data_IF_087400185732
#
_entry.id   IF_087400185732
#
_cell.length_a   1.000
_cell.length_b   1.000
_cell.length_c   1.000
_cell.angle_alpha   90.00
_cell.angle_beta   90.00
_cell.angle_gamma   90.00
#
_symmetry.space_group_name_H-M   'P 1'
#
loop_
_entity.id
_entity.type
_entity.pdbx_description
1 polymer ?
#
# COMPACT_ATOMS: atom_id res chain seq x y z
N UNK A 1 -34.95 17.86 39.84
CA UNK A 1 -35.12 16.12 38.77
C UNK A 1 -34.25 16.55 37.72
N UNK A 2 -34.17 18.08 37.17
CA UNK A 2 -33.35 17.65 35.52
C UNK A 2 -31.55 17.42 35.92
N UNK A 3 -31.11 17.90 36.91
CA UNK A 3 -30.00 18.07 37.29
C UNK A 3 -28.96 16.26 37.27
N UNK A 4 -30.04 15.32 37.82
CA UNK A 4 -29.61 13.93 37.86
C UNK A 4 -29.83 13.56 36.48
N UNK A 5 -30.41 13.80 35.78
CA UNK A 5 -30.57 13.19 34.33
C UNK A 5 -29.53 13.80 33.52
N UNK A 6 -28.82 14.67 33.47
CA UNK A 6 -28.15 15.26 33.62
C UNK A 6 -26.78 14.90 33.63
N UNK A 7 -26.63 14.50 34.51
CA UNK A 7 -25.18 13.87 35.14
C UNK A 7 -25.50 12.40 34.54
N UNK A 8 -26.18 11.60 34.81
CA UNK A 8 -26.61 10.14 33.88
C UNK A 8 -26.00 10.35 32.40
N UNK A 9 -26.30 11.41 31.82
CA UNK A 9 -26.22 11.49 30.37
C UNK A 9 -24.64 11.75 30.42
N UNK A 10 -23.97 12.70 31.43
CA UNK A 10 -22.69 12.89 31.11
C UNK A 10 -21.46 11.74 31.92
N UNK A 11 -22.05 10.84 32.47
CA UNK A 11 -21.22 9.80 32.81
C UNK A 11 -21.59 8.26 31.75
N UNK A 12 -22.57 8.63 30.54
CA UNK A 12 -22.56 7.49 29.88
C UNK A 12 -21.74 8.45 28.72
N UNK A 13 -21.35 9.12 28.15
CA UNK A 13 -20.31 10.31 27.24
C UNK A 13 -19.38 9.06 27.17
N UNK A 14 -18.44 8.86 27.87
CA UNK A 14 -17.12 8.04 28.06
C UNK A 14 -17.14 6.79 27.33
N UNK A 15 -18.55 6.07 27.52
CA UNK A 15 -18.72 4.55 27.32
C UNK A 15 -19.41 4.81 25.75
N UNK A 16 -19.73 5.95 25.09
CA UNK A 16 -20.29 5.88 23.88
C UNK A 16 -18.29 6.36 23.13
N UNK A 17 -17.71 6.49 23.46
CA UNK A 17 -16.34 7.11 22.95
C UNK A 17 -15.54 6.09 23.31
N UNK A 18 -15.88 5.14 23.57
CA UNK A 18 -15.20 3.72 23.76
C UNK A 18 -14.65 3.44 22.23
N UNK A 19 -13.62 4.13 21.88
CA UNK A 19 -12.86 3.51 20.74
C UNK A 19 -12.41 2.08 21.65
N UNK A 20 -12.83 1.23 19.79
CA UNK A 20 -12.45 -0.45 20.12
C UNK A 20 -10.96 -0.77 20.24
N UNK A 21 -11.20 -1.48 21.04
CA UNK A 21 -9.52 -1.59 21.58
C UNK A 21 -8.79 -2.25 20.81
N UNK A 22 -9.16 -2.65 19.36
CA UNK A 22 -8.90 -3.46 18.17
C UNK A 22 -7.85 -2.22 17.02
N UNK A 23 -8.51 -0.97 17.33
CA UNK A 23 -8.41 0.46 16.58
C UNK A 23 -7.17 1.08 17.30
N UNK A 24 -6.89 1.21 18.33
CA UNK A 24 -6.27 1.59 19.53
C UNK A 24 -4.61 1.80 18.56
N UNK A 25 -3.96 1.26 17.90
CA UNK A 25 -3.16 0.75 17.02
C UNK A 25 -3.32 1.54 15.63
N UNK A 26 -4.20 1.85 15.10
CA UNK A 26 -4.04 2.47 13.95
C UNK A 26 -4.36 4.12 14.06
N UNK A 27 -3.24 4.50 14.14
CA UNK A 27 -2.79 6.22 14.35
C UNK A 27 -1.79 6.00 13.69
N UNK A 28 -1.74 6.89 12.60
CA UNK A 28 -0.52 7.46 11.64
C UNK A 28 0.54 8.38 13.44
N UNK A 29 1.92 8.47 13.32
CA UNK A 29 2.80 9.15 13.68
C UNK A 29 3.63 10.14 12.71
N UNK A 30 4.34 10.88 13.09
CA UNK A 30 5.38 11.52 12.84
C UNK A 30 6.40 11.10 11.45
N UNK A 31 6.27 10.96 10.65
CA UNK A 31 7.79 10.04 10.19
C UNK A 31 8.90 10.59 10.19
N UNK A 32 9.72 10.06 11.29
CA UNK A 32 10.77 10.44 11.01
C UNK A 32 12.09 9.62 10.29
N UNK A 33 13.44 10.36 10.42
CA UNK A 33 14.44 9.35 9.61
C UNK A 33 14.92 8.27 10.28
N UNK A 34 14.60 7.95 11.30
CA UNK A 34 14.22 6.06 12.06
C UNK A 34 13.40 5.34 11.36
N UNK A 35 12.08 6.26 11.23
CA UNK A 35 11.13 5.54 10.53
C UNK A 35 11.28 5.27 9.33
N UNK A 36 12.10 5.83 8.36
CA UNK A 36 12.40 5.94 7.14
C UNK A 36 13.79 4.45 6.79
N UNK A 37 14.48 5.09 8.04
CA UNK A 37 15.55 3.51 7.96
C UNK A 37 15.08 2.30 8.21
N UNK A 38 13.96 2.43 8.76
CA UNK A 38 12.97 0.85 9.75
C UNK A 38 12.40 0.81 8.15
N UNK A 39 11.55 1.29 7.18
CA UNK A 39 11.03 0.78 6.35
C UNK A 39 12.13 0.55 4.76
N UNK A 40 13.21 0.92 5.13
CA UNK A 40 14.35 0.70 3.82
C UNK A 40 14.40 -1.02 3.69
N UNK A 41 14.34 -1.11 2.46
CA UNK A 41 14.98 -2.09 1.90
C UNK A 41 13.77 -2.85 1.42
N UNK A 42 13.53 -4.22 0.68
CA UNK A 42 12.56 -5.25 0.41
C UNK A 42 11.88 -5.49 1.03
N UNK A 43 10.51 -5.23 0.64
CA UNK A 43 8.82 -5.73 0.91
C UNK A 43 8.95 -6.52 0.55
N UNK A 44 7.10 -7.66 0.79
CA UNK A 44 6.15 -8.19 0.27
C UNK A 44 5.03 -7.67 0.51
N UNK A 45 3.89 -7.47 -0.80
CA UNK A 45 2.72 -7.07 -0.36
C UNK A 45 1.83 -8.33 0.05
N UNK A 46 1.17 -8.87 0.91
CA UNK A 46 1.34 -10.05 1.35
C UNK A 46 -0.72 -9.87 1.58
N UNK A 47 -0.94 -8.59 1.55
CA UNK A 47 -2.59 -8.73 1.22
C UNK A 47 -2.91 -7.36 1.53
N UNK A 48 -4.18 -7.49 1.41
CA UNK A 48 -5.81 -6.07 1.23
C UNK A 48 -6.82 -6.24 1.02
N UNK A 49 -7.76 -5.62 2.10
CA UNK A 49 -8.56 -5.35 1.54
C UNK A 49 -9.26 -3.74 1.64
N UNK A 50 -10.34 -3.09 0.60
CA UNK A 50 -10.38 -1.92 0.34
C UNK A 50 -11.81 -2.05 0.04
N UNK A 51 -12.80 -0.81 0.71
CA UNK A 51 -13.81 -0.12 0.26
C UNK A 51 -13.75 -0.20 -0.94
N UNK A 52 -13.24 1.13 -1.10
CA UNK A 52 -12.99 1.83 -2.78
C UNK A 52 -12.74 0.29 -4.01
N UNK A 53 -13.48 0.30 -5.10
CA UNK A 53 -13.79 -1.04 -5.36
C UNK A 53 -12.36 -1.10 -6.58
N UNK A 54 -12.14 0.45 -7.09
CA UNK A 54 -10.69 0.14 -8.03
C UNK A 54 -9.65 -0.21 -7.47
N UNK A 55 -9.61 0.12 -5.62
CA UNK A 55 -8.31 -0.55 -5.45
C UNK A 55 -8.28 -2.08 -5.03
N UNK A 56 -9.57 -2.30 -4.65
CA UNK A 56 -10.08 -3.73 -4.65
C UNK A 56 -9.99 -4.68 -5.74
N UNK A 57 -10.55 -4.06 -7.00
CA UNK A 57 -10.38 -4.43 -8.02
C UNK A 57 -8.82 -5.16 -8.65
N UNK A 58 -7.78 -3.78 -8.25
CA UNK A 58 -6.18 -4.01 -8.28
C UNK A 58 -5.88 -4.80 -7.69
N UNK A 59 -6.08 -5.10 -6.36
CA UNK A 59 -5.35 -5.68 -5.04
C UNK A 59 -5.73 -7.50 -5.72
N UNK A 60 -6.60 -7.73 -6.28
CA UNK A 60 -7.15 -9.26 -6.93
C UNK A 60 -6.66 -9.34 -8.16
N UNK A 61 -5.97 -8.73 -8.89
CA UNK A 61 -5.28 -8.99 -10.46
C UNK A 61 -3.63 -8.98 -9.87
N UNK A 62 -3.19 -8.76 -8.75
CA UNK A 62 -2.23 -8.85 -8.31
C UNK A 62 -1.95 -10.49 -7.51
N UNK A 63 -1.63 -11.45 -8.24
CA UNK A 63 -1.14 -12.18 -8.02
C UNK A 63 -0.18 -12.96 -6.71
N UNK A 64 0.97 -11.85 -6.96
CA UNK A 64 2.26 -11.60 -6.03
C UNK A 64 3.10 -10.51 -6.46
N UNK A 65 3.66 -9.77 -5.52
CA UNK A 65 4.23 -8.86 -5.36
C UNK A 65 5.51 -8.44 -4.11
N UNK A 66 6.49 -7.87 -4.85
CA UNK A 66 7.61 -7.18 -3.49
C UNK A 66 8.30 -6.05 -4.45
N UNK A 67 8.34 -4.75 -3.59
CA UNK A 67 9.08 -3.72 -3.74
C UNK A 67 10.30 -3.71 -3.04
N UNK A 68 10.70 -2.74 -3.32
CA UNK A 68 12.32 -1.68 -2.92
C UNK A 68 11.71 -0.19 -2.21
N UNK A 69 11.76 -0.05 -0.95
CA UNK A 69 12.12 1.14 -0.62
C UNK A 69 13.27 1.95 -0.06
N UNK A 70 13.90 2.89 -0.94
CA UNK A 70 15.32 3.69 -1.02
C UNK A 70 15.03 5.07 -0.61
N UNK A 71 14.84 5.14 0.59
CA UNK A 71 14.77 6.64 1.32
C UNK A 71 15.90 7.64 0.73
N UNK A 72 15.14 8.79 0.67
CA UNK A 72 16.06 9.80 0.58
C UNK A 72 15.31 11.12 1.49
N UNK A 73 16.21 10.92 2.82
CA UNK A 73 15.28 11.49 3.35
C UNK A 73 15.64 13.07 3.46
N UNK A 74 16.59 13.75 3.01
CA UNK A 74 17.07 15.20 2.29
C UNK A 74 16.15 15.68 1.46
N UNK A 75 15.10 15.21 1.03
CA UNK A 75 14.61 15.12 -0.32
C UNK A 75 12.91 15.13 0.04
N UNK A 76 12.85 14.20 1.31
CA UNK A 76 11.16 13.80 2.00
C UNK A 76 10.11 12.59 0.33
N UNK A 77 11.34 12.15 -0.10
CA UNK A 77 10.91 10.90 -0.77
C UNK A 77 11.63 9.75 -0.32
N UNK A 78 10.63 8.55 -1.36
CA UNK A 78 11.32 6.97 -1.22
C UNK A 78 10.98 6.58 -2.53
N UNK A 79 12.40 6.25 -2.87
CA UNK A 79 12.48 5.62 -4.45
C UNK A 79 11.93 4.52 -4.58
N UNK A 80 10.91 4.00 -5.41
CA UNK A 80 10.24 2.61 -5.30
C UNK A 80 10.40 2.33 -6.43
N UNK A 81 10.42 0.82 -5.90
CA UNK A 81 11.21 -0.25 -7.33
C UNK A 81 9.99 -1.46 -7.22
N UNK A 82 8.62 -1.30 -7.91
CA UNK A 82 8.34 -2.48 -7.81
C UNK A 82 8.27 -3.44 -8.67
N UNK A 83 7.86 -4.91 -8.52
CA UNK A 83 7.12 -6.12 -8.87
C UNK A 83 6.38 -6.76 -8.62
N UNK A 84 5.60 -6.59 -10.22
CA UNK A 84 4.05 -7.16 -9.64
C UNK A 84 4.14 -8.27 -10.69
N UNK A 85 3.69 -9.46 -10.13
CA UNK A 85 2.83 -10.79 -11.09
C UNK A 85 1.22 -10.57 -11.12
N UNK A 86 1.16 -10.08 -12.51
CA UNK A 86 -0.47 -9.72 -12.79
C UNK A 86 -0.74 -10.79 -14.22
N UNK A 87 -1.41 -11.42 -14.12
CA UNK A 87 -2.09 -11.90 -15.47
C UNK A 87 -0.69 -13.39 -15.72
N UNK A 88 -0.15 -13.75 -14.67
CA UNK A 88 1.38 -14.63 -15.08
C UNK A 88 2.32 -13.72 -15.82
N UNK A 89 2.70 -12.64 -15.62
CA UNK A 89 3.12 -11.44 -16.26
C UNK A 89 3.64 -11.01 -15.51
N UNK A 90 5.43 -10.63 -15.18
CA UNK A 90 6.22 -9.66 -14.48
C UNK A 90 5.82 -8.38 -15.08
N UNK A 91 5.45 -7.05 -14.21
CA UNK A 91 5.59 -6.00 -14.25
C UNK A 91 6.23 -5.40 -13.10
N UNK A 92 7.14 -4.20 -13.98
CA UNK A 92 8.36 -3.63 -13.27
C UNK A 92 7.73 -2.06 -14.06
N UNK A 93 8.12 -1.52 -12.40
CA UNK A 93 7.57 -0.01 -12.22
C UNK A 93 8.85 0.80 -11.43
N UNK A 94 9.10 2.02 -11.94
CA UNK A 94 9.96 2.40 -10.99
C UNK A 94 9.11 4.21 -10.68
N UNK A 95 9.06 4.61 -9.52
CA UNK A 95 8.65 5.39 -9.36
C UNK A 95 9.15 6.30 -7.71
N UNK A 96 8.65 7.39 -7.36
CA UNK A 96 8.99 7.63 -6.16
C UNK A 96 7.74 8.15 -5.31
N UNK A 97 7.72 8.10 -4.29
CA UNK A 97 6.64 8.23 -3.34
C UNK A 97 6.90 9.53 -2.64
N UNK A 98 6.50 10.62 -2.06
CA UNK A 98 6.06 11.97 -2.23
C UNK A 98 6.25 11.28 0.12
N UNK A 99 7.13 11.68 1.11
CA UNK A 99 7.29 11.55 2.68
C UNK A 99 6.18 12.82 2.90
N UNK A 100 4.87 12.76 3.76
CA UNK A 100 4.32 13.92 4.14
C UNK A 100 4.79 13.50 5.80
N UNK A 101 6.05 14.02 6.15
CA UNK A 101 6.48 13.79 7.55
C UNK A 101 5.19 14.00 8.99
N UNK A 102 4.84 15.23 8.83
CA UNK A 102 4.20 15.81 10.23
C UNK A 102 2.66 15.20 9.81
N UNK A 103 2.29 14.68 9.19
CA UNK A 103 1.38 13.61 9.01
C UNK A 103 1.41 12.12 8.94
N UNK A 104 2.53 11.55 8.91
CA UNK A 104 2.77 10.12 9.16
C UNK A 104 2.30 9.48 7.93
N UNK A 105 2.09 10.32 6.71
CA UNK A 105 1.91 9.61 4.96
C UNK A 105 2.80 9.93 3.97
N UNK A 106 2.80 8.86 3.16
CA UNK A 106 3.36 9.01 2.09
C UNK A 106 2.16 8.82 1.39
N UNK A 107 2.94 9.61 -0.12
CA UNK A 107 1.96 9.45 -1.22
C UNK A 107 2.53 9.52 -2.85
N UNK A 108 1.80 8.59 -3.64
CA UNK A 108 1.83 8.31 -5.23
C UNK A 108 1.17 8.97 -5.97
N UNK A 109 1.70 9.67 -7.12
CA UNK A 109 0.90 10.07 -8.45
C UNK A 109 0.65 9.16 -9.33
N UNK A 110 -0.38 8.63 -9.57
CA UNK A 110 -0.72 7.98 -10.09
C UNK A 110 -1.97 8.04 -11.15
N UNK A 111 -1.93 7.33 -12.68
CA UNK A 111 -3.27 7.81 -13.24
C UNK A 111 -3.54 9.34 -13.04
N UNK A 112 -2.98 10.31 -13.12
CA UNK A 112 -3.58 11.45 -13.26
C UNK A 112 -3.81 12.11 -11.43
N UNK A 113 -3.74 11.69 -10.89
CA UNK A 113 -4.24 11.41 -9.30
C UNK A 113 -3.14 11.41 -8.03
N UNK A 114 -3.11 11.96 -7.64
CA UNK A 114 -2.81 11.71 -6.13
C UNK A 114 -3.05 10.57 -5.21
N UNK A 115 -2.52 9.90 -4.54
CA UNK A 115 -2.79 8.67 -3.51
C UNK A 115 -2.31 8.57 -2.40
N UNK A 116 -2.85 9.02 -1.19
CA UNK A 116 -2.27 9.14 0.20
C UNK A 116 -2.62 8.13 0.88
N UNK A 117 -1.47 7.50 1.68
CA UNK A 117 -2.15 6.45 3.01
C UNK A 117 -1.08 6.74 3.44
N UNK A 118 -1.55 6.40 5.06
CA UNK A 118 -0.60 6.96 6.26
C UNK A 118 -0.08 5.50 6.74
N UNK A 119 1.57 5.87 7.14
CA UNK A 119 2.07 4.59 7.47
C UNK A 119 2.05 4.35 8.89
N UNK A 120 1.74 2.86 9.03
CA UNK A 120 1.03 2.22 10.48
C UNK A 120 2.51 1.36 10.20
N UNK A 121 3.27 1.16 11.61
CA UNK A 121 4.51 0.67 11.60
C UNK A 121 3.63 -0.89 12.98
N UNK A 122 3.66 -1.50 12.58
CA UNK A 122 3.17 -2.76 13.46
C UNK A 122 3.95 -2.75 14.79
N UNK A 123 3.12 -3.47 15.86
CA UNK A 123 3.83 -4.03 16.95
C UNK A 123 5.03 -5.07 16.99
N UNK A 124 4.19 -6.29 15.66
CA UNK A 124 5.05 -7.05 15.48
C UNK A 124 6.04 -6.78 14.75
N UNK A 125 7.93 -6.90 14.85
CA UNK A 125 8.48 -5.85 13.79
C UNK A 125 8.32 -6.84 12.43
N UNK A 126 9.05 -6.45 11.16
CA UNK A 126 9.41 -6.47 10.58
C UNK A 126 7.89 -7.02 9.42
N UNK A 127 7.16 -5.84 9.64
CA UNK A 127 6.07 -5.68 9.13
C UNK A 127 5.64 -4.61 9.14
N UNK A 128 4.97 -3.67 8.35
CA UNK A 128 4.16 -2.65 8.19
C UNK A 128 2.51 -2.65 7.36
N UNK A 129 1.82 -1.76 8.05
CA UNK A 129 0.70 -1.49 6.76
C UNK A 129 0.61 -0.20 6.22
N UNK A 130 -0.07 0.36 5.28
CA UNK A 130 -0.73 1.54 4.81
C UNK A 130 -1.93 1.46 4.66
N UNK A 131 -2.56 2.67 5.05
CA UNK A 131 -4.04 2.66 5.37
C UNK A 131 -4.52 3.92 4.75
N UNK A 132 -5.76 3.69 3.68
CA UNK A 132 -6.32 4.79 2.87
C UNK A 132 -7.33 5.30 3.77
N UNK A 133 -7.64 6.60 3.55
CA UNK A 133 -8.68 6.92 3.85
C UNK A 133 -9.49 6.56 5.28
N UNK A 134 -8.48 6.67 6.22
CA UNK A 134 -9.19 5.86 7.65
C UNK A 134 -10.48 6.75 8.35
N UNK A 135 -10.43 7.88 8.22
CA UNK A 135 -11.61 8.65 8.38
C UNK A 135 -12.52 8.99 7.44
N UNK A 136 -12.70 8.34 6.33
CA UNK A 136 -13.67 7.84 5.25
C UNK A 136 -14.45 6.59 5.38
N UNK A 137 -15.39 6.22 5.72
CA UNK A 137 -15.78 5.03 6.07
C UNK A 137 -16.08 4.34 4.35
N UNK A 138 -16.10 4.99 3.43
CA UNK A 138 -16.63 4.74 2.39
C UNK A 138 -15.71 4.49 1.65
N UNK A 139 -14.14 4.85 1.61
CA UNK A 139 -13.07 4.80 0.41
C UNK A 139 -12.39 3.98 1.72
N UNK A 140 -12.15 3.24 3.23
CA UNK A 140 -11.20 3.57 3.77
C UNK A 140 -10.82 1.99 3.38
N UNK A 141 -9.55 1.52 3.30
CA UNK A 141 -9.06 0.46 3.06
C UNK A 141 -7.31 0.19 3.40
N UNK A 142 -6.96 -0.92 3.74
CA UNK A 142 -5.65 -1.56 4.46
C UNK A 142 -4.61 -2.28 3.64
N UNK A 143 -3.83 -1.96 3.38
CA UNK A 143 -2.60 -3.16 2.86
C UNK A 143 -1.45 -3.14 3.98
N UNK A 144 -0.85 -4.71 3.50
CA UNK A 144 -0.21 -5.48 4.47
C UNK A 144 1.34 -5.81 4.07
N UNK A 145 2.05 -5.61 4.57
CA UNK A 145 3.61 -5.81 4.13
C UNK A 145 4.33 -6.41 5.21
N UNK A 146 5.43 -7.52 4.68
CA UNK A 146 6.74 -8.15 5.26
C UNK A 146 7.49 -8.31 4.52
N UNK A 147 8.61 -8.57 5.52
CA UNK A 147 10.19 -8.48 5.03
C UNK A 147 10.40 -10.14 4.51
N UNK A 148 8.96 -11.20 4.28
CA UNK A 148 9.00 -12.12 3.99
C UNK A 148 7.76 -12.47 3.13
N UNK A 149 7.48 -13.05 2.22
CA UNK A 149 6.75 -13.70 1.79
C UNK A 149 5.97 -14.73 2.78
N UNK A 150 6.45 -15.42 3.51
CA UNK A 150 5.20 -16.10 4.40
C UNK A 150 5.20 -14.91 5.70
N UNK A 151 4.45 -14.65 6.67
CA UNK A 151 3.77 -14.38 7.61
C UNK A 151 3.75 -15.08 9.24
N UNK A 152 4.14 -15.04 10.01
CA UNK A 152 3.75 -15.89 11.34
C UNK A 152 2.21 -15.31 11.83
N UNK A 153 2.04 -16.57 12.42
CA UNK A 153 0.81 -16.45 12.94
C UNK A 153 -0.06 -15.21 13.73
N UNK A 154 1.20 -14.27 14.26
CA UNK A 154 1.08 -13.34 14.66
C UNK A 154 0.84 -12.19 14.30
N UNK A 155 1.83 -11.96 13.38
CA UNK A 155 1.65 -10.94 12.15
C UNK A 155 0.27 -10.97 11.56
N UNK A 156 0.05 -12.16 10.84
CA UNK A 156 -1.15 -12.22 10.38
C UNK A 156 -2.20 -11.37 11.58
N UNK A 157 -2.70 -12.41 12.67
CA UNK A 157 -3.23 -11.23 13.54
C UNK A 157 -3.24 -10.49 13.74
N UNK A 158 -2.17 -9.35 13.87
CA UNK A 158 -2.11 -8.18 14.09
C UNK A 158 -3.17 -7.48 12.49
N UNK A 159 -2.54 -8.10 11.32
CA UNK A 159 -3.50 -7.39 9.98
C UNK A 159 -4.89 -8.08 10.42
N UNK A 160 -5.19 -8.79 10.92
CA UNK A 160 -6.80 -9.25 11.30
C UNK A 160 -7.27 -8.31 11.93
N UNK A 161 -6.38 -7.88 13.11
CA UNK A 161 -7.22 -7.29 14.25
C UNK A 161 -7.54 -5.25 13.45
N UNK A 162 -6.52 -5.51 12.44
CA UNK A 162 -6.43 -4.19 11.92
C UNK A 162 -7.51 -3.58 10.58
N UNK A 163 -7.96 -5.13 10.24
CA UNK A 163 -8.77 -4.89 9.02
C UNK A 163 -9.94 -4.67 10.01
N UNK A 164 -10.40 -5.30 10.91
CA UNK A 164 -11.77 -5.66 11.96
C UNK A 164 -11.87 -4.23 12.20
N UNK A 165 -11.13 -3.56 13.06
CA UNK A 165 -11.17 -1.94 13.17
C UNK A 165 -11.77 -1.06 12.33
N UNK A 166 -11.23 -1.56 10.69
CA UNK A 166 -11.48 -0.85 9.78
C UNK A 166 -13.16 -1.05 9.26
N UNK A 167 -14.02 -1.90 10.27
CA UNK A 167 -15.27 -2.60 9.57
C UNK A 167 -15.55 -3.07 8.29
N UNK A 168 -14.45 -3.43 8.38
CA UNK A 168 -14.20 -4.41 6.87
C UNK A 168 -14.05 -6.06 7.32
N UNK A 169 -14.85 -6.89 6.25
CA UNK A 169 -14.70 -8.12 6.84
C UNK A 169 -13.55 -8.81 6.41
N UNK A 170 -13.04 -9.74 7.56
CA UNK A 170 -11.82 -10.99 6.98
C UNK A 170 -11.76 -11.57 5.85
N UNK A 171 -13.29 -11.99 5.09
CA UNK A 171 -13.49 -12.81 4.65
C UNK A 171 -13.34 -11.67 3.10
N UNK A 172 -13.17 -10.70 3.47
CA UNK A 172 -13.10 -9.55 1.81
C UNK A 172 -10.95 -9.12 1.81
N UNK A 173 -10.42 -9.68 2.57
CA UNK A 173 -8.79 -9.61 2.27
C UNK A 173 -8.57 -10.66 1.12
N UNK A 174 -7.70 -9.70 0.10
CA UNK A 174 -7.23 -10.68 -1.05
C UNK A 174 -5.75 -10.80 -0.68
N UNK A 175 -5.00 -12.00 -0.80
CA UNK A 175 -3.82 -12.46 -0.05
C UNK A 175 -3.04 -12.56 -1.63
N UNK A 176 -1.99 -12.21 -1.55
CA UNK A 176 -1.30 -12.83 -2.75
C UNK A 176 -0.75 -14.09 -2.75
N UNK A 177 -0.30 -15.22 -3.77
CA UNK A 177 0.76 -16.15 -3.58
C UNK A 177 1.68 -16.16 -3.93
N UNK A 178 2.78 -16.13 -3.12
CA UNK A 178 4.39 -16.09 -3.78
C UNK A 178 4.55 -17.11 -4.33
N UNK A 179 3.68 -18.37 -4.80
CA UNK A 179 3.74 -19.57 -5.36
C UNK A 179 3.67 -19.18 -6.98
N UNK A 180 2.98 -18.42 -6.80
CA UNK A 180 2.43 -18.13 -8.23
C UNK A 180 3.60 -16.55 -8.79
N UNK A 181 4.57 -16.62 -8.37
CA UNK A 181 5.95 -15.05 -8.33
C UNK A 181 6.40 -15.43 -10.22
N UNK A 182 6.06 -14.69 -10.86
CA UNK A 182 6.38 -14.80 -12.56
C UNK A 182 7.61 -13.90 -12.28
N UNK A 183 7.54 -12.83 -11.06
CA UNK A 183 8.71 -11.34 -11.30
C UNK A 183 9.81 -12.58 -10.33
N UNK A 184 10.97 -12.95 -10.71
CA UNK A 184 12.63 -12.98 -10.53
C UNK A 184 12.06 -13.80 -8.97
N UNK A 185 11.52 -15.07 -8.60
CA UNK A 185 11.71 -16.23 -7.54
C UNK A 185 13.28 -16.12 -7.09
N UNK A 186 13.58 -16.62 -6.09
CA UNK A 186 15.04 -16.75 -5.44
C UNK A 186 15.59 -17.73 -6.26
N UNK A 187 16.33 -17.18 -7.36
CA UNK A 187 17.41 -17.81 -7.77
C UNK A 187 16.96 -17.36 -9.55
N UNK A 188 16.32 -16.66 -9.71
CA UNK A 188 15.94 -16.12 -11.00
C UNK A 188 16.12 -14.43 -11.21
N UNK A 189 17.82 -14.31 -11.30
CA UNK A 189 18.00 -12.97 -11.58
C UNK A 189 16.69 -12.45 -12.05
N UNK A 190 16.76 -10.71 -12.03
CA UNK A 190 15.91 -9.61 -12.85
C UNK A 190 16.71 -10.10 -14.24
N UNK A 191 15.92 -9.65 -15.07
CA UNK A 191 16.60 -9.97 -16.56
C UNK A 191 17.33 -8.39 -16.55
N UNK A 192 18.40 -8.06 -16.56
CA UNK A 192 19.79 -6.92 -16.62
C UNK A 192 19.36 -6.85 -18.18
N UNK A 193 18.71 -5.61 -18.92
CA UNK A 193 18.27 -5.24 -20.09
C UNK A 193 17.08 -5.68 -20.52
N UNK A 194 15.74 -4.24 -19.78
CA UNK A 194 14.84 -3.85 -20.51
C UNK A 194 15.13 -3.29 -21.65
N UNK A 195 14.43 -3.53 -22.72
CA UNK A 195 14.59 -3.71 -23.62
C UNK A 195 14.66 -1.74 -24.32
N UNK A 196 15.60 -1.41 -25.09
CA UNK A 196 15.88 -0.17 -25.79
C UNK A 196 14.96 0.18 -26.21
N UNK A 197 13.84 0.98 -26.41
CA UNK A 197 13.19 2.29 -26.76
C UNK A 197 14.00 2.34 -28.02
N UNK A 198 13.57 1.13 -29.31
CA UNK A 198 13.87 0.53 -30.73
C UNK A 198 12.99 2.16 -31.47
N UNK A 199 13.73 3.17 -31.65
CA UNK A 199 13.59 4.54 -32.41
C UNK A 199 12.35 3.68 -32.60
N UNK A 200 11.40 4.31 -33.01
CA UNK A 200 9.74 4.99 -34.03
C UNK A 200 10.29 5.25 -35.07
N UNK A 201 11.12 5.45 -36.51
CA UNK A 201 11.54 5.95 -37.29
C UNK A 201 10.02 6.07 -38.33
N UNK A 202 9.53 7.68 -38.06
CA UNK A 202 8.45 8.37 -39.08
C UNK A 202 8.39 7.51 -40.53
N UNK A 203 7.05 7.39 -40.69
CA UNK A 203 7.05 7.34 -42.18
C UNK A 203 6.62 8.85 -42.79
N UNK A 204 7.79 9.14 -43.69
CA UNK A 204 7.81 10.38 -43.82
C UNK A 204 7.03 10.21 -45.69
N UNK A 205 5.77 10.54 -45.51
CA UNK A 205 4.92 11.10 -46.48
C UNK A 205 4.84 10.63 -48.10
N UNK A 206 3.96 9.92 -48.70
CA UNK A 206 3.32 9.81 -50.06
C UNK A 206 3.70 10.94 -50.94
N UNK A 207 4.45 10.61 -51.98
CA UNK A 207 4.62 11.51 -53.35
C UNK A 207 3.89 11.26 -53.74
N UNK A 208 2.80 11.96 -54.11
CA UNK A 208 2.03 11.96 -55.38
C UNK A 208 2.47 11.55 -56.90
N UNK A 209 2.17 11.22 -57.48
CA UNK A 209 2.26 10.78 -59.92
C UNK A 209 2.39 12.37 -60.33
N UNK A 210 3.44 12.60 -60.85
CA UNK A 210 3.46 12.71 -62.38
C UNK A 210 4.23 12.20 -62.98
N UNK A 211 4.14 11.37 -64.67
CA UNK A 211 4.96 10.82 -65.54
C UNK A 211 4.44 11.90 -66.81
N UNK A 212 5.25 11.66 -67.74
CA UNK A 212 5.81 12.71 -68.54
C UNK A 212 6.01 13.53 -69.11
#
# INVERSE_FOLDING_TARGET
MALLWALAVLSLLPLLNAQNPLCANLTAVPITNATLDLISGKWYYIGSAFRNPQYNESARSIQAAFFFFDPKPAEDKINLREYQTIGNQCIYNDSSLKVHRENGSLSKHEMGREHVADLLLTKVPKTFMLINSLHDKNNVGLSFYADKAEVTPEQMKEFHDAIECTGIHKSEITYTDEKKVSAGGPGREAPEGGPTLGGRRAPERSRLHRKP
#
